data_IF_212326070038
#
_entry.id   IF_212326070038
#
_cell.length_a   1.000
_cell.length_b   1.000
_cell.length_c   1.000
_cell.angle_alpha   90.00
_cell.angle_beta   90.00
_cell.angle_gamma   90.00
#
_symmetry.space_group_name_H-M   'P 1'
#
loop_
_entity.id
_entity.type
_entity.pdbx_description
1 polymer ?
#
# COMPACT_ATOMS: atom_id res chain seq x y z
N UNK A 1 5.80 -20.21 0.82
CA UNK A 1 6.46 -20.01 1.88
C UNK A 1 5.59 -18.47 2.26
N UNK A 2 5.12 -18.09 1.46
CA UNK A 2 3.51 -16.74 1.75
C UNK A 2 2.60 -17.21 2.18
N UNK A 3 2.48 -18.35 2.60
CA UNK A 3 0.85 -19.34 2.86
C UNK A 3 1.11 -19.04 4.78
N UNK A 4 2.57 -19.24 5.30
CA UNK A 4 2.87 -19.57 6.92
C UNK A 4 3.46 -18.32 6.96
N UNK A 5 4.59 -17.63 6.33
CA UNK A 5 5.05 -16.18 6.58
C UNK A 5 4.67 -15.48 5.95
N UNK A 6 4.15 -14.75 6.04
CA UNK A 6 3.50 -13.24 5.23
C UNK A 6 4.65 -12.08 4.48
N UNK A 7 5.04 -11.74 3.61
CA UNK A 7 5.81 -10.59 3.39
C UNK A 7 6.96 -11.74 3.34
N UNK A 8 7.54 -12.72 2.87
CA UNK A 8 8.87 -13.29 3.11
C UNK A 8 9.02 -14.01 1.89
N UNK A 9 10.10 -13.69 1.31
CA UNK A 9 10.74 -14.10 -0.35
C UNK A 9 12.00 -14.77 -0.17
N UNK A 10 11.78 -16.18 -0.47
CA UNK A 10 13.02 -16.77 -0.71
C UNK A 10 13.21 -16.98 -2.18
N UNK A 11 14.56 -17.46 -2.37
CA UNK A 11 14.85 -17.78 -3.48
C UNK A 11 14.82 -19.89 -3.43
N UNK A 12 14.47 -20.34 -4.39
CA UNK A 12 14.40 -21.54 -4.74
C UNK A 12 15.22 -22.05 -5.74
N UNK A 13 16.11 -22.68 -5.08
CA UNK A 13 17.41 -22.91 -5.89
C UNK A 13 17.82 -24.89 -5.94
N UNK A 14 18.30 -25.19 -6.89
CA UNK A 14 18.22 -26.48 -7.46
C UNK A 14 19.79 -27.28 -7.05
N UNK A 15 20.61 -25.91 -6.81
CA UNK A 15 21.98 -25.86 -6.57
C UNK A 15 22.24 -25.53 -5.09
N UNK A 16 23.69 -26.13 -4.16
CA UNK A 16 23.91 -24.82 -2.81
C UNK A 16 24.53 -23.84 -3.59
N UNK A 17 24.35 -22.51 -2.69
CA UNK A 17 24.98 -21.29 -2.70
C UNK A 17 25.66 -20.97 -1.78
N UNK A 18 26.62 -20.19 -2.15
CA UNK A 18 27.12 -19.60 -0.44
C UNK A 18 27.13 -17.84 0.12
N UNK A 19 26.96 -17.78 0.81
CA UNK A 19 26.76 -16.57 1.33
C UNK A 19 27.31 -15.26 0.28
N UNK A 20 26.54 -14.41 0.44
CA UNK A 20 27.19 -13.46 -0.80
C UNK A 20 27.26 -13.89 -2.14
N UNK A 21 26.93 -14.88 -2.82
CA UNK A 21 26.70 -15.42 -4.04
C UNK A 21 25.83 -14.91 -5.05
N UNK A 22 26.07 -14.04 -5.96
CA UNK A 22 25.56 -13.60 -7.21
C UNK A 22 24.40 -14.75 -7.76
N UNK A 23 22.94 -14.43 -7.87
CA UNK A 23 22.24 -15.39 -8.24
C UNK A 23 21.21 -14.65 -9.02
N UNK A 24 20.85 -15.46 -10.34
CA UNK A 24 20.08 -15.37 -10.82
C UNK A 24 18.33 -15.39 -10.79
N UNK A 25 16.93 -14.71 -10.18
CA UNK A 25 15.99 -15.11 -9.67
C UNK A 25 14.99 -15.09 -10.73
N UNK A 26 13.92 -16.10 -11.15
CA UNK A 26 12.99 -15.60 -11.99
C UNK A 26 11.87 -15.63 -10.88
N UNK A 27 11.14 -14.20 -11.45
CA UNK A 27 9.65 -14.02 -10.37
C UNK A 27 8.55 -14.92 -11.00
N UNK A 28 7.69 -15.26 -10.21
CA UNK A 28 5.98 -15.92 -10.99
C UNK A 28 5.57 -15.64 -11.60
N UNK A 29 6.34 -14.01 -12.89
CA UNK A 29 5.85 -13.13 -13.61
C UNK A 29 6.72 -13.78 -14.67
N UNK A 30 8.01 -14.15 -14.48
CA UNK A 30 8.68 -14.54 -15.90
C UNK A 30 9.57 -13.48 -15.71
N UNK A 31 9.91 -12.12 -14.91
CA UNK A 31 11.07 -11.24 -14.90
C UNK A 31 12.12 -12.33 -14.14
N UNK A 32 13.12 -11.79 -14.46
CA UNK A 32 14.59 -12.00 -13.98
C UNK A 32 15.16 -10.89 -13.05
N UNK A 33 15.78 -11.21 -11.99
CA UNK A 33 16.64 -10.27 -11.15
C UNK A 33 18.01 -10.99 -10.14
N UNK A 34 19.20 -10.18 -10.79
CA UNK A 34 20.11 -10.59 -9.49
C UNK A 34 19.83 -10.20 -8.57
N UNK A 35 20.36 -11.21 -8.19
CA UNK A 35 19.88 -11.05 -6.07
C UNK A 35 20.77 -11.76 -5.43
N UNK A 36 21.52 -11.77 -4.45
CA UNK A 36 22.88 -11.61 -3.20
C UNK A 36 21.92 -12.57 -2.58
N UNK A 37 22.60 -13.93 -2.36
CA UNK A 37 22.43 -14.72 -1.59
C UNK A 37 22.78 -14.74 -0.25
N UNK A 38 21.58 -14.25 0.89
CA UNK A 38 21.66 -13.91 2.64
C UNK A 38 22.00 -15.30 3.10
N UNK A 39 21.08 -16.10 3.54
CA UNK A 39 21.12 -17.21 4.71
C UNK A 39 20.35 -18.54 3.70
N UNK A 40 21.09 -19.96 3.95
CA UNK A 40 19.91 -20.77 3.92
C UNK A 40 19.39 -20.94 4.90
N UNK A 41 17.88 -21.09 4.55
CA UNK A 41 16.73 -20.77 5.88
C UNK A 41 16.04 -22.80 5.83
N UNK A 42 16.14 -23.55 4.66
CA UNK A 42 15.87 -24.69 4.59
C UNK A 42 16.43 -25.39 3.67
N UNK A 43 16.13 -26.81 3.74
CA UNK A 43 16.42 -27.90 2.70
C UNK A 43 14.88 -28.28 2.56
N UNK A 44 14.39 -28.74 1.17
CA UNK A 44 13.24 -29.27 1.23
C UNK A 44 13.12 -30.15 -0.21
N UNK A 45 12.89 -31.46 0.34
CA UNK A 45 13.09 -32.53 -1.50
C UNK A 45 13.64 -31.84 -2.61
N UNK A 46 14.95 -31.64 -1.79
CA UNK A 46 16.58 -31.33 -2.83
C UNK A 46 16.22 -29.79 -3.40
N UNK A 47 15.87 -29.19 -2.88
CA UNK A 47 15.59 -27.93 -3.14
C UNK A 47 16.03 -27.05 -1.80
N UNK A 48 17.13 -25.99 -2.16
CA UNK A 48 17.54 -25.29 -1.59
C UNK A 48 16.73 -23.93 -1.51
N UNK A 49 16.14 -22.99 -0.20
CA UNK A 49 15.64 -22.24 0.27
C UNK A 49 16.49 -21.11 1.09
N UNK A 50 16.75 -19.95 0.05
CA UNK A 50 17.89 -18.88 0.32
C UNK A 50 16.58 -17.79 0.64
N UNK A 51 17.41 -16.57 1.77
CA UNK A 51 16.48 -15.36 2.08
C UNK A 51 17.85 -14.55 1.17
N UNK A 52 17.36 -13.89 -0.01
CA UNK A 52 17.91 -12.86 -0.97
C UNK A 52 17.65 -11.56 -0.78
N UNK A 53 18.62 -10.31 -1.67
CA UNK A 53 18.81 -8.97 -1.41
C UNK A 53 18.75 -9.07 -3.01
N UNK A 54 18.05 -8.08 -3.30
CA UNK A 54 18.15 -7.57 -4.83
C UNK A 54 19.24 -7.01 -5.15
N UNK A 55 20.39 -7.30 -5.88
CA UNK A 55 21.47 -6.76 -6.18
C UNK A 55 21.23 -5.54 -6.96
N UNK A 56 20.30 -5.07 -7.32
CA UNK A 56 20.31 -3.37 -8.06
C UNK A 56 20.09 -2.53 -7.19
N UNK A 57 19.81 -2.79 -5.97
CA UNK A 57 19.37 -1.91 -4.64
C UNK A 57 18.51 -1.28 -5.09
N UNK A 58 17.49 -2.28 -5.30
CA UNK A 58 16.10 -1.70 -5.22
C UNK A 58 15.31 -1.44 -3.45
N UNK A 59 15.21 -0.25 -3.33
CA UNK A 59 14.40 0.09 -2.11
C UNK A 59 13.36 -0.05 -2.18
N UNK A 60 12.38 -1.12 -1.54
CA UNK A 60 10.52 -1.23 -1.19
C UNK A 60 9.96 -0.12 -0.74
N UNK A 61 10.69 0.77 0.40
CA UNK A 61 9.85 1.79 1.28
C UNK A 61 10.21 3.33 -0.28
N UNK A 62 11.14 3.32 -0.87
CA UNK A 62 11.59 4.03 -1.81
C UNK A 62 10.43 3.74 -3.29
N UNK A 63 10.22 2.98 -3.83
CA UNK A 63 9.84 2.48 -4.55
C UNK A 63 7.98 2.75 -4.20
N UNK A 64 7.65 2.45 -2.92
CA UNK A 64 6.51 2.74 -2.31
C UNK A 64 6.04 4.43 -2.39
N UNK A 65 6.79 4.92 -1.89
CA UNK A 65 6.96 5.99 -1.60
C UNK A 65 6.80 7.35 -3.19
N UNK A 66 6.91 6.70 -4.30
CA UNK A 66 7.48 7.14 -5.53
C UNK A 66 5.87 6.80 -6.35
N UNK A 67 5.31 5.90 -5.87
CA UNK A 67 4.00 5.27 -6.17
C UNK A 67 3.16 5.85 -5.60
N UNK A 68 3.48 6.29 -4.14
CA UNK A 68 2.15 7.12 -3.69
C UNK A 68 2.22 8.65 -4.09
N UNK A 69 3.39 9.05 -4.09
CA UNK A 69 3.50 10.32 -5.13
C UNK A 69 2.99 10.51 -6.51
N UNK A 70 2.87 9.14 -7.43
CA UNK A 70 2.44 9.38 -8.73
C UNK A 70 0.94 9.32 -8.84
N UNK A 71 0.27 8.42 -7.63
CA UNK A 71 -1.07 8.20 -7.17
C UNK A 71 -1.82 9.96 -6.67
N UNK A 72 -0.64 10.27 -5.79
CA UNK A 72 -1.39 11.42 -5.37
C UNK A 72 -2.04 12.54 -6.59
N UNK A 73 -0.23 12.93 -7.43
CA UNK A 73 -0.11 13.84 -8.34
C UNK A 73 -1.42 13.36 -9.44
N UNK A 74 -1.78 12.08 -9.58
CA UNK A 74 -3.26 11.63 -10.44
C UNK A 74 -4.75 12.27 -9.69
N UNK A 75 -4.66 11.89 -8.41
CA UNK A 75 -6.05 12.41 -7.84
C UNK A 75 -6.28 13.97 -7.84
N UNK A 76 -4.90 15.03 -7.43
CA UNK A 76 -5.03 16.21 -8.10
C UNK A 76 -5.50 16.19 -9.34
N UNK A 77 -5.08 15.94 -10.41
CA UNK A 77 -5.19 15.84 -11.57
C UNK A 77 -6.78 15.59 -12.38
N UNK A 78 -7.15 14.44 -11.20
CA UNK A 78 -8.37 14.37 -11.44
C UNK A 78 -9.64 14.97 -10.73
N UNK A 79 -9.03 15.57 -9.64
CA UNK A 79 -10.27 16.26 -9.11
C UNK A 79 -10.01 17.82 -9.73
N UNK A 80 -9.04 18.38 -10.23
CA UNK A 80 -9.28 19.71 -11.20
C UNK A 80 -9.65 19.41 -12.42
N UNK A 81 -9.96 18.06 -12.67
CA UNK A 81 -10.92 17.90 -14.23
C UNK A 81 -12.06 17.86 -13.46
N UNK A 82 -12.40 17.39 -12.33
CA UNK A 82 -13.68 17.19 -12.22
C UNK A 82 -14.76 18.53 -11.70
N UNK A 83 -13.91 19.58 -11.40
CA UNK A 83 -14.12 20.90 -11.24
C UNK A 83 -14.20 21.42 -11.98
N UNK A 84 -13.27 21.52 -13.21
CA UNK A 84 -13.35 21.89 -14.47
C UNK A 84 -14.68 21.68 -15.31
N UNK A 85 -14.94 20.47 -14.98
CA UNK A 85 -16.60 19.73 -15.76
C UNK A 85 -17.59 20.05 -14.88
N UNK A 86 -17.99 20.46 -13.57
CA UNK A 86 -18.61 20.82 -12.44
C UNK A 86 -18.87 22.43 -12.93
N UNK A 87 -18.06 23.73 -12.93
CA UNK A 87 -17.99 24.64 -13.55
C UNK A 87 -18.71 24.76 -14.65
N UNK A 88 -18.00 24.14 -15.38
CA UNK A 88 -18.70 23.89 -17.18
C UNK A 88 -20.02 23.53 -17.37
N UNK A 89 -20.30 22.60 -16.20
CA UNK A 89 -22.32 22.06 -16.35
C UNK A 89 -23.08 23.66 -16.07
N UNK A 90 -22.55 24.30 -15.50
CA UNK A 90 -23.36 25.93 -15.33
C UNK A 90 -23.35 26.50 -16.43
N UNK A 91 -22.93 25.65 -17.83
CA UNK A 91 -23.41 26.75 -18.99
C UNK A 91 -25.12 27.40 -18.63
N UNK A 92 -25.44 28.42 -18.92
CA UNK A 92 -26.84 29.00 -19.07
C UNK A 92 -27.52 29.04 -18.43
N UNK A 93 -26.94 29.09 -16.74
CA UNK A 93 -27.62 28.62 -15.57
C UNK A 93 -28.64 29.58 -15.19
N UNK A 94 -28.29 30.87 -15.88
CA UNK A 94 -29.48 31.89 -15.39
C UNK A 94 -30.72 31.32 -16.44
N UNK A 95 -30.57 31.19 -17.34
CA UNK A 95 -31.63 30.70 -18.44
C UNK A 95 -32.51 29.47 -17.78
N UNK A 96 -31.27 29.01 -17.10
CA UNK A 96 -31.96 27.47 -17.28
C UNK A 96 -33.14 27.79 -16.07
N UNK A 97 -32.89 29.08 -14.73
CA UNK A 97 -33.13 28.68 -13.64
C UNK A 97 -34.41 29.67 -14.03
N UNK A 98 -34.86 30.02 -15.17
CA UNK A 98 -36.61 30.83 -15.29
C UNK A 98 -37.13 29.91 -15.50
N UNK A 99 -36.59 28.34 -15.84
CA UNK A 99 -37.82 27.27 -15.46
C UNK A 99 -38.60 27.19 -16.88
N UNK A 100 -38.48 27.67 -17.70
CA UNK A 100 -39.02 27.97 -19.23
C UNK A 100 -39.50 26.43 -19.59
N UNK A 101 -40.62 25.92 -19.70
CA UNK A 101 -40.45 24.97 -20.59
C UNK A 101 -40.09 24.48 -21.92
N UNK A 102 -40.02 23.49 -22.54
CA UNK A 102 -38.91 23.29 -23.81
C UNK A 102 -40.41 23.71 -24.84
N UNK A 103 -40.18 24.73 -25.37
CA UNK A 103 -41.20 24.99 -26.16
C UNK A 103 -40.97 24.26 -27.99
N UNK A 104 -41.64 22.64 -27.95
CA UNK A 104 -41.88 21.63 -28.97
C UNK A 104 -42.05 22.37 -30.01
N UNK A 105 -41.15 22.49 -31.52
CA UNK A 105 -41.49 22.63 -32.42
C UNK A 105 -41.08 23.77 -32.46
N UNK A 106 -40.56 24.55 -31.67
CA UNK A 106 -40.09 25.97 -31.56
C UNK A 106 -38.48 26.04 -32.22
N UNK A 107 -38.17 27.13 -32.88
CA UNK A 107 -36.75 27.08 -33.61
C UNK A 107 -35.60 26.92 -32.62
N UNK A 108 -36.26 27.36 -31.14
CA UNK A 108 -35.02 26.80 -30.16
C UNK A 108 -35.07 25.95 -29.41
N UNK A 109 -35.97 24.90 -29.69
CA UNK A 109 -36.00 23.31 -29.17
C UNK A 109 -34.70 22.99 -28.64
N UNK A 110 -34.08 22.59 -30.55
CA UNK A 110 -33.11 21.39 -30.38
C UNK A 110 -31.47 22.24 -29.68
N UNK A 111 -31.59 23.91 -29.52
CA UNK A 111 -30.65 24.53 -28.95
C UNK A 111 -30.87 24.41 -27.15
N UNK A 112 -31.86 24.48 -26.95
CA UNK A 112 -32.26 23.97 -24.98
C UNK A 112 -32.05 22.74 -25.01
N UNK A 113 -32.60 21.44 -25.28
CA UNK A 113 -32.07 20.06 -25.58
C UNK A 113 -30.71 19.91 -24.73
N UNK A 114 -29.98 20.27 -26.16
CA UNK A 114 -28.35 20.19 -26.27
C UNK A 114 -27.79 21.00 -25.19
N UNK A 115 -28.13 21.85 -24.66
CA UNK A 115 -27.51 22.62 -23.22
C UNK A 115 -27.93 22.16 -22.05
N UNK A 116 -29.15 21.17 -22.05
CA UNK A 116 -29.30 20.47 -21.26
C UNK A 116 -28.81 19.27 -20.76
N UNK A 117 -28.52 18.60 -22.00
CA UNK A 117 -27.86 17.35 -22.01
C UNK A 117 -26.33 17.39 -22.06
N UNK A 118 -25.64 18.75 -22.47
CA UNK A 118 -24.57 18.95 -22.28
C UNK A 118 -24.25 19.05 -20.80
N UNK A 119 -25.13 19.78 -20.27
CA UNK A 119 -24.65 20.04 -18.81
C UNK A 119 -25.13 19.02 -17.85
N UNK A 120 -25.87 17.37 -18.20
CA UNK A 120 -25.90 16.61 -17.68
C UNK A 120 -24.89 16.14 -18.01
N UNK A 121 -24.12 15.63 -18.95
CA UNK A 121 -23.16 14.85 -19.73
C UNK A 121 -21.87 15.68 -18.59
N UNK A 122 -21.19 17.07 -18.77
CA UNK A 122 -20.42 17.25 -18.06
C UNK A 122 -20.38 16.99 -16.44
N UNK A 123 -21.63 17.21 -15.93
CA UNK A 123 -22.17 16.99 -14.32
C UNK A 123 -21.73 15.32 -13.99
N UNK A 124 -22.61 14.19 -14.52
CA UNK A 124 -21.91 12.92 -15.07
C UNK A 124 -20.52 12.80 -14.58
N UNK A 125 -19.93 13.28 -15.78
CA UNK A 125 -18.28 13.67 -16.08
C UNK A 125 -17.48 13.49 -14.58
N UNK A 126 -18.12 15.23 -14.14
CA UNK A 126 -17.46 15.51 -12.90
C UNK A 126 -17.83 14.71 -11.56
N UNK A 127 -18.73 13.50 -11.23
CA UNK A 127 -18.75 12.54 -10.72
C UNK A 127 -17.91 11.66 -10.44
N UNK A 128 -18.02 11.37 -12.17
CA UNK A 128 -16.77 9.98 -12.18
C UNK A 128 -15.73 10.51 -11.63
N UNK A 129 -15.13 11.42 -12.21
CA UNK A 129 -13.86 12.28 -12.04
C UNK A 129 -13.18 12.24 -10.24
N UNK A 130 -14.49 13.09 -9.41
CA UNK A 130 -14.16 13.01 -8.27
C UNK A 130 -14.13 11.32 -7.57
N UNK A 131 -15.07 10.43 -8.27
CA UNK A 131 -15.09 9.50 -7.59
C UNK A 131 -13.70 8.64 -7.37
N UNK A 132 -13.02 8.56 -9.04
CA UNK A 132 -11.84 8.22 -9.27
C UNK A 132 -10.38 9.06 -8.22
N UNK A 133 -10.76 10.59 -8.42
CA UNK A 133 -10.05 11.14 -7.50
C UNK A 133 -9.46 10.18 -5.89
N UNK A 134 -11.08 9.78 -5.29
CA UNK A 134 -11.34 9.72 -4.22
C UNK A 134 -10.78 7.99 -4.41
N UNK A 135 -10.84 7.35 -4.94
CA UNK A 135 -10.22 5.89 -5.19
C UNK A 135 -8.39 5.98 -5.56
N UNK A 136 -8.33 7.06 -5.67
CA UNK A 136 -6.35 7.03 -5.83
C UNK A 136 -6.17 7.63 -4.59
N UNK A 137 -6.98 8.35 -3.80
CA UNK A 137 -6.40 8.55 -2.59
C UNK A 137 -6.36 7.76 -1.65
N UNK A 138 -7.64 6.66 -1.35
CA UNK A 138 -7.56 5.70 -1.04
C UNK A 138 -6.15 4.32 -1.07
N UNK A 139 -5.92 4.49 -2.29
CA UNK A 139 -4.56 4.29 -2.48
C UNK A 139 -3.03 4.32 -2.52
N UNK A 140 -3.66 6.09 -2.27
CA UNK A 140 -1.88 6.76 -1.86
C UNK A 140 -1.97 5.89 -0.08
N UNK A 141 -3.08 6.68 0.40
CA UNK A 141 -2.86 5.93 2.12
C UNK A 141 -2.22 4.49 1.98
N UNK A 142 -2.71 3.63 1.49
CA UNK A 142 -2.21 2.21 1.43
C UNK A 142 -0.90 2.42 0.94
N UNK A 143 0.15 2.68 0.06
CA UNK A 143 1.29 2.95 -0.14
C UNK A 143 2.09 3.38 0.66
N UNK A 144 1.68 4.77 1.31
CA UNK A 144 2.33 5.93 2.45
C UNK A 144 2.37 4.74 3.83
N UNK A 145 1.45 3.93 3.92
CA UNK A 145 1.66 2.96 5.26
C UNK A 145 3.02 1.96 4.43
N UNK A 146 3.05 1.61 3.47
CA UNK A 146 3.70 0.76 2.81
C UNK A 146 5.22 1.17 2.59
N UNK A 147 5.18 2.28 2.66
CA UNK A 147 6.60 3.44 2.61
C UNK A 147 7.39 3.26 3.45
N UNK A 148 6.15 3.22 5.43
CA UNK A 148 6.85 3.44 6.49
C UNK A 148 6.66 2.53 7.30
N UNK A 149 7.00 1.28 6.52
CA UNK A 149 6.74 -0.15 7.13
C UNK A 149 7.96 -1.46 7.02
N UNK A 150 8.49 -1.29 7.82
CA UNK A 150 9.58 -2.48 8.31
C UNK A 150 8.88 -3.85 8.01
N UNK A 151 9.41 -4.30 7.33
CA UNK A 151 8.85 -5.77 7.48
C UNK A 151 9.51 -6.89 7.04
N UNK A 152 9.18 -8.56 7.52
CA UNK A 152 10.57 -9.36 7.05
C UNK A 152 11.34 -9.56 5.83
N UNK A 153 11.06 -8.92 4.93
CA UNK A 153 11.54 -9.20 3.81
C UNK A 153 12.90 -8.24 3.50
N UNK A 154 13.24 -7.05 4.61
CA UNK A 154 14.06 -6.39 4.97
C UNK A 154 15.11 -6.73 5.51
N UNK A 155 16.20 -6.65 5.22
CA UNK A 155 17.54 -6.97 6.43
C UNK A 155 17.47 -6.52 7.75
N UNK A 156 16.92 -4.95 7.57
CA UNK A 156 16.48 -4.11 8.70
C UNK A 156 15.60 -4.73 9.94
N UNK A 157 14.82 -5.57 9.56
CA UNK A 157 13.71 -6.06 10.13
C UNK A 157 14.22 -6.96 11.60
N UNK A 158 15.40 -7.33 11.73
CA UNK A 158 15.81 -7.91 12.41
C UNK A 158 16.03 -6.75 13.91
N UNK A 159 16.79 -5.91 13.56
CA UNK A 159 17.07 -4.94 14.34
C UNK A 159 15.76 -4.15 14.54
N UNK A 160 14.75 -3.55 14.12
CA UNK A 160 13.59 -3.11 14.36
C UNK A 160 12.68 -3.62 15.28
N UNK A 161 12.91 -5.12 14.51
CA UNK A 161 11.64 -6.32 15.90
C UNK A 161 12.37 -6.24 16.98
N UNK A 162 13.40 -6.68 17.23
CA UNK A 162 14.40 -6.43 18.43
C UNK A 162 13.65 -5.25 19.34
N UNK A 163 13.84 -3.76 18.51
CA UNK A 163 14.07 -2.78 19.55
C UNK A 163 12.11 -2.49 19.69
N UNK A 164 11.55 -2.89 19.14
CA UNK A 164 9.64 -3.20 19.16
C UNK A 164 9.41 -4.02 19.95
N UNK A 165 10.06 -5.29 20.27
CA UNK A 165 10.28 -6.34 21.16
C UNK A 165 10.62 -6.17 22.46
N UNK A 166 12.05 -5.30 22.85
CA UNK A 166 12.56 -5.07 24.03
C UNK A 166 11.09 -3.44 24.43
N UNK A 167 10.73 -2.69 23.94
CA UNK A 167 9.62 -1.65 24.19
C UNK A 167 8.59 -2.76 24.56
N UNK A 168 7.71 -2.97 24.19
CA UNK A 168 7.22 -4.06 24.32
C UNK A 168 6.92 -5.11 25.74
N UNK A 169 8.17 -5.18 25.67
CA UNK A 169 8.01 -6.07 27.62
C UNK A 169 8.18 -4.78 28.48
N UNK A 170 8.84 -3.54 27.99
CA UNK A 170 9.33 -2.68 29.17
C UNK A 170 7.73 -2.59 29.13
N UNK A 171 6.73 -2.07 28.78
CA UNK A 171 5.37 -2.00 28.79
C UNK A 171 4.21 -2.78 29.50
N UNK A 172 4.72 -4.03 28.87
CA UNK A 172 4.14 -5.59 29.60
C UNK A 172 4.54 -5.25 30.99
N UNK A 173 5.54 -5.34 31.11
CA UNK A 173 6.53 -5.64 32.70
C UNK A 173 5.89 -3.86 33.99
N UNK A 174 5.79 -3.08 32.96
CA UNK A 174 4.81 -1.62 33.24
C UNK A 174 3.91 -2.13 34.02
N UNK A 175 3.23 -2.48 32.99
CA UNK A 175 1.58 -3.24 33.39
C UNK A 175 1.30 -3.98 34.82
N UNK A 176 2.24 -4.88 34.57
CA UNK A 176 2.62 -6.02 35.48
C UNK A 176 2.77 -5.75 36.67
N UNK A 177 3.61 -4.86 37.13
CA UNK A 177 4.72 -3.88 38.36
C UNK A 177 3.30 -2.95 38.85
N UNK A 178 2.38 -2.30 37.73
CA UNK A 178 1.80 -1.61 38.54
C UNK A 178 2.49 0.16 38.11
N UNK A 179 3.71 0.51 37.20
CA UNK A 179 3.97 1.53 37.01
C UNK A 179 3.54 2.28 35.95
N UNK A 180 2.67 1.57 35.43
CA UNK A 180 1.62 1.83 34.29
C UNK A 180 0.28 1.60 34.46
N UNK A 181 -0.59 2.83 34.39
CA UNK A 181 -1.82 2.32 34.75
C UNK A 181 -2.25 1.68 33.27
N UNK A 182 -3.58 0.81 33.33
CA UNK A 182 -3.89 -0.55 33.08
C UNK A 182 -5.02 0.59 32.35
N UNK A 183 -5.48 1.11 30.81
CA UNK A 183 -6.65 1.56 30.40
C UNK A 183 -8.12 0.76 30.62
N UNK A 184 -7.82 -0.17 30.68
CA UNK A 184 -8.66 -1.39 30.70
C UNK A 184 -8.35 -3.02 31.55
N UNK A 185 -9.33 -3.89 31.99
CA UNK A 185 -9.42 -5.46 32.19
C UNK A 185 -8.74 -5.86 31.15
N UNK A 186 -7.87 -5.69 30.03
CA UNK A 186 -7.26 -7.05 28.89
C UNK A 186 -6.04 -6.25 28.57
N UNK A 187 -5.73 -5.32 29.41
CA UNK A 187 -4.53 -4.14 28.94
C UNK A 187 -3.48 -5.51 29.16
N UNK A 188 -3.22 -5.84 29.91
CA UNK A 188 -1.90 -6.60 30.02
C UNK A 188 -1.81 -8.16 29.36
N UNK A 189 -2.96 -8.82 28.96
CA UNK A 189 -3.06 -9.97 28.19
C UNK A 189 -3.21 -9.17 26.36
N UNK A 190 -3.39 -8.19 26.05
CA UNK A 190 -3.02 -7.98 24.93
C UNK A 190 -1.64 -7.36 24.98
N UNK A 191 -1.21 -6.84 25.68
CA UNK A 191 0.44 -6.75 26.06
C UNK A 191 0.95 -7.71 25.86
N UNK A 192 1.01 -8.96 26.46
CA UNK A 192 1.51 -10.27 26.58
C UNK A 192 1.30 -11.05 24.78
N UNK A 193 -0.16 -10.29 24.06
CA UNK A 193 -0.31 -11.20 22.93
C UNK A 193 1.03 -10.48 21.90
N UNK A 194 0.93 -9.24 22.05
CA UNK A 194 1.69 -8.27 21.61
C UNK A 194 3.73 -8.55 21.36
N UNK A 195 4.17 -9.15 22.87
CA UNK A 195 5.58 -9.56 23.10
C UNK A 195 5.08 -10.98 22.48
N UNK A 196 4.33 -11.73 22.66
CA UNK A 196 4.84 -13.13 21.93
C UNK A 196 4.63 -13.10 20.47
N UNK A 197 3.88 -12.17 19.30
CA UNK A 197 3.91 -11.80 18.26
C UNK A 197 5.09 -11.43 17.81
N UNK A 198 5.85 -10.53 18.65
CA UNK A 198 6.83 -9.46 18.18
C UNK A 198 8.06 -10.94 18.31
N UNK A 199 8.06 -11.48 19.13
CA UNK A 199 9.28 -12.50 19.82
C UNK A 199 9.51 -13.65 18.44
N UNK A 200 8.33 -14.08 17.87
CA UNK A 200 7.97 -14.92 16.60
C UNK A 200 8.64 -14.15 15.31
N UNK A 201 8.20 -12.76 15.65
CA UNK A 201 9.22 -12.04 14.69
C UNK A 201 10.46 -11.39 14.07
N UNK A 202 11.01 -11.69 15.35
CA UNK A 202 12.87 -11.53 15.91
C UNK A 202 13.05 -13.03 15.51
N UNK A 203 12.41 -13.95 15.78
CA UNK A 203 12.78 -15.06 15.53
C UNK A 203 13.24 -15.65 14.30
N UNK A 204 12.35 -14.89 13.52
CA UNK A 204 12.69 -15.64 11.81
C UNK A 204 13.25 -14.23 11.18
N UNK A 205 12.91 -13.14 11.41
CA UNK A 205 14.41 -11.92 11.41
C UNK A 205 15.30 -12.79 11.20
N UNK A 206 15.61 -13.05 12.78
CA UNK A 206 17.35 -13.93 12.60
C UNK A 206 17.38 -14.81 11.81
N UNK A 207 16.76 -15.90 11.62
CA UNK A 207 17.04 -16.50 10.73
C UNK A 207 16.98 -16.05 9.44
N UNK A 208 16.55 -15.42 9.02
CA UNK A 208 16.85 -14.74 7.83
C UNK A 208 17.55 -13.66 7.50
N UNK A 209 18.16 -12.78 8.35
CA UNK A 209 19.30 -11.75 8.39
C UNK A 209 20.22 -11.96 9.34
N UNK A 210 20.61 -12.96 10.25
CA UNK A 210 21.95 -13.15 11.19
C UNK A 210 22.82 -13.67 10.30
#
# INVERSE_FOLDING_TARGET
YSKFIPNVFLAKCTEKHEKGELIQVETKYGKEHDCIVFNLITEIKGFFYYSIVRADGFNQQEWAKKKAERLQNAALNAEKKSDSYWKASKEGADFLALGEPIKVGHHSEKRHRALIERNHNRMSKAVELSKKSQEYENRVAYWDEKANTINLSMPESLEYYEFKLENAIEYRDGLKNGTIARDHVYSLTYATKAVKELQSKVEIASLLWS
#
